data_IF_627211760295
#
_entry.id   IF_627211760295
#
_cell.length_a   1.000
_cell.length_b   1.000
_cell.length_c   1.000
_cell.angle_alpha   90.00
_cell.angle_beta   90.00
_cell.angle_gamma   90.00
#
_symmetry.space_group_name_H-M   'P 1'
#
loop_
_entity.id
_entity.type
_entity.pdbx_description
1 polymer ?
#
# COMPACT_ATOMS: atom_id res chain seq x y z
N UNK A 1 -44.36 14.62 2.32
CA UNK A 1 -43.31 14.32 3.43
C UNK A 1 -42.52 13.39 3.19
N UNK A 2 -41.57 13.92 2.62
CA UNK A 2 -40.25 12.87 2.28
C UNK A 2 -39.19 12.94 3.30
N UNK A 3 -39.07 11.58 3.95
CA UNK A 3 -38.07 11.37 5.11
C UNK A 3 -36.73 11.48 4.36
N UNK A 4 -35.76 12.96 4.24
CA UNK A 4 -34.29 12.06 4.09
C UNK A 4 -33.77 11.30 5.31
N UNK A 5 -33.09 10.29 4.58
CA UNK A 5 -32.20 9.38 5.71
C UNK A 5 -31.37 10.35 5.32
N UNK A 6 -30.80 11.02 5.84
CA UNK A 6 -29.50 11.70 6.03
C UNK A 6 -28.47 10.23 6.38
N UNK A 7 -27.63 9.82 5.51
CA UNK A 7 -26.44 8.80 5.03
C UNK A 7 -25.25 9.64 6.01
N UNK A 8 -25.51 9.13 7.79
CA UNK A 8 -24.34 10.04 8.54
C UNK A 8 -23.00 8.88 8.07
N UNK A 9 -22.34 9.65 6.99
CA UNK A 9 -20.82 9.15 7.09
C UNK A 9 -19.96 9.79 8.14
N UNK A 10 -19.64 8.98 8.84
CA UNK A 10 -18.72 8.71 9.74
C UNK A 10 -17.42 8.69 9.05
N UNK A 11 -16.68 9.87 9.42
CA UNK A 11 -15.19 9.27 8.44
C UNK A 11 -14.35 8.36 9.63
N UNK A 12 -13.74 7.75 9.46
CA UNK A 12 -13.06 6.34 9.70
C UNK A 12 -11.72 7.37 10.30
N UNK A 13 -11.43 7.98 11.39
CA UNK A 13 -10.10 8.03 11.60
C UNK A 13 -9.31 6.75 11.63
N UNK A 14 -8.25 6.76 10.41
CA UNK A 14 -7.75 5.36 9.74
C UNK A 14 -7.37 4.95 8.93
N UNK A 15 -7.06 4.25 8.35
CA UNK A 15 -6.73 3.57 6.87
C UNK A 15 -8.47 3.29 6.14
N UNK A 16 -8.19 3.62 5.25
CA UNK A 16 -9.78 3.36 4.09
C UNK A 16 -9.43 2.47 3.15
N UNK A 17 -10.19 1.62 2.82
CA UNK A 17 -9.85 0.50 1.98
C UNK A 17 -10.17 1.15 0.48
N UNK A 18 -9.49 0.71 -0.20
CA UNK A 18 -9.65 1.66 -1.85
C UNK A 18 -9.91 -0.07 -2.64
N UNK A 19 -8.91 -0.39 -2.52
CA UNK A 19 -8.96 -2.39 -3.78
C UNK A 19 -8.46 -3.31 -3.17
N UNK A 20 -8.97 -4.50 -3.22
CA UNK A 20 -8.10 -5.52 -2.88
C UNK A 20 -8.15 -6.58 -4.16
N UNK A 21 -7.10 -6.83 -4.58
CA UNK A 21 -6.82 -8.31 -5.76
C UNK A 21 -6.44 -9.10 -4.80
N UNK A 22 -6.78 -10.09 -5.59
CA UNK A 22 -6.84 -11.80 -5.17
C UNK A 22 -6.33 -12.36 -6.60
N UNK A 23 -5.29 -12.81 -6.82
CA UNK A 23 -5.11 -14.06 -8.14
C UNK A 23 -5.39 -15.18 -8.17
N UNK A 24 -6.34 -15.19 -9.32
CA UNK A 24 -6.97 -16.72 -9.77
C UNK A 24 -6.12 -17.26 -10.36
N UNK A 25 -5.12 -16.51 -11.13
CA UNK A 25 -3.91 -17.19 -12.15
C UNK A 25 -2.96 -16.57 -11.52
N UNK A 26 -1.64 -17.17 -12.47
CA UNK A 26 -0.40 -16.29 -12.17
C UNK A 26 -0.46 -14.70 -13.25
N UNK A 27 -0.04 -13.87 -12.78
CA UNK A 27 0.11 -12.44 -13.33
C UNK A 27 0.66 -11.64 -12.40
N UNK A 28 1.05 -10.45 -12.66
CA UNK A 28 1.49 -8.78 -12.23
C UNK A 28 0.45 -8.69 -12.35
N UNK A 29 0.18 -7.17 -10.59
CA UNK A 29 -1.04 -6.69 -10.20
C UNK A 29 -0.52 -5.50 -10.37
N UNK A 30 -2.09 -4.77 -10.64
CA UNK A 30 -1.96 -3.14 -11.18
C UNK A 30 -3.56 -2.36 -10.24
N UNK A 31 -3.19 -1.26 -10.05
CA UNK A 31 -4.23 -0.86 -9.02
C UNK A 31 -4.35 0.54 -10.33
N UNK A 32 -5.36 1.14 -10.82
CA UNK A 32 -5.78 2.47 -11.68
C UNK A 32 -6.92 3.02 -11.09
N UNK A 33 -6.86 4.51 -11.68
CA UNK A 33 -7.46 5.26 -11.04
C UNK A 33 -7.80 5.44 -8.93
N UNK A 34 -6.31 5.66 -8.73
CA UNK A 34 -6.34 5.85 -7.15
C UNK A 34 -6.63 7.14 -6.55
N UNK A 35 -7.88 7.30 -6.23
CA UNK A 35 -8.40 8.44 -5.72
C UNK A 35 -7.01 8.96 -5.08
N UNK A 36 -7.52 10.71 -5.16
CA UNK A 36 -6.34 11.55 -4.66
C UNK A 36 -6.80 12.80 -3.70
N UNK A 37 -7.59 11.48 -2.68
CA UNK A 37 -8.29 12.31 -1.44
C UNK A 37 -7.60 11.62 -0.06
N UNK A 38 -6.60 11.01 -0.33
CA UNK A 38 -5.68 10.72 1.05
C UNK A 38 -4.52 11.50 0.80
N UNK A 39 -3.63 11.36 1.93
CA UNK A 39 -2.56 11.97 2.09
C UNK A 39 -1.22 10.78 1.97
N UNK A 40 -1.63 9.31 1.79
CA UNK A 40 -0.49 8.55 1.93
C UNK A 40 -1.39 7.11 1.82
N UNK A 41 -0.63 6.31 0.63
CA UNK A 41 -1.12 5.02 0.22
C UNK A 41 -0.41 4.22 1.35
N UNK A 42 -1.12 2.61 1.60
CA UNK A 42 -0.30 1.80 2.08
C UNK A 42 -1.13 0.06 1.50
N UNK A 43 -0.18 -0.44 1.21
CA UNK A 43 -0.41 -1.71 0.48
C UNK A 43 -0.18 -2.77 1.74
N UNK A 44 -0.61 -3.53 1.69
CA UNK A 44 -0.42 -4.94 2.18
C UNK A 44 -0.39 -6.16 0.99
N UNK A 45 0.63 -6.89 1.13
CA UNK A 45 0.93 -7.45 0.01
C UNK A 45 1.43 -9.13 1.09
N UNK A 46 0.56 -9.77 0.52
CA UNK A 46 0.59 -11.76 0.83
C UNK A 46 1.18 -12.23 -0.54
N UNK A 47 2.38 -12.50 -0.64
CA UNK A 47 2.66 -12.91 -2.37
C UNK A 47 3.37 -13.91 -2.15
N UNK A 48 3.74 -14.77 -3.36
CA UNK A 48 4.23 -15.89 -3.89
C UNK A 48 5.00 -15.81 -5.20
N UNK A 49 5.96 -15.79 -5.91
CA UNK A 49 5.62 -16.06 -7.28
C UNK A 49 6.02 -17.52 -7.96
N UNK A 50 5.88 -17.69 -9.31
CA UNK A 50 5.34 -18.48 -10.29
C UNK A 50 6.64 -19.34 -10.10
N UNK A 51 8.04 -18.62 -10.18
CA UNK A 51 9.31 -18.60 -10.84
C UNK A 51 9.75 -19.73 -10.03
N UNK A 52 10.52 -20.79 -10.57
CA UNK A 52 11.92 -21.74 -10.16
C UNK A 52 12.79 -20.82 -8.97
N UNK A 53 12.76 -21.04 -7.98
CA UNK A 53 13.97 -20.04 -7.07
C UNK A 53 13.31 -20.35 -5.59
N UNK A 54 14.29 -19.99 -4.88
CA UNK A 54 13.85 -19.94 -3.21
C UNK A 54 13.04 -18.14 -3.06
N UNK A 55 13.53 -17.18 -3.53
CA UNK A 55 13.51 -16.23 -3.56
C UNK A 55 13.16 -15.52 -4.58
N UNK A 56 12.44 -14.50 -4.74
CA UNK A 56 12.04 -13.82 -5.82
C UNK A 56 12.06 -12.43 -5.21
N UNK A 57 12.07 -10.80 -6.37
CA UNK A 57 11.86 -9.85 -6.08
C UNK A 57 10.83 -9.60 -7.18
N UNK A 58 10.25 -8.44 -6.41
CA UNK A 58 9.23 -7.67 -7.68
C UNK A 58 9.40 -6.22 -7.16
N UNK A 59 9.20 -5.52 -7.96
CA UNK A 59 9.36 -3.63 -8.05
C UNK A 59 8.09 -3.16 -8.00
N UNK A 60 8.17 -2.07 -7.40
CA UNK A 60 6.63 -1.05 -7.16
C UNK A 60 7.17 -0.24 -8.22
N UNK A 61 6.18 0.16 -9.44
CA UNK A 61 6.65 1.33 -10.32
C UNK A 61 5.21 1.53 -10.09
N UNK A 62 5.46 3.35 -10.92
CA UNK A 62 3.97 3.97 -10.72
C UNK A 62 3.97 5.01 -12.06
N UNK A 63 2.69 4.77 -12.28
CA UNK A 63 2.03 5.47 -13.58
C UNK A 63 2.76 4.83 -14.84
N UNK A 64 3.05 3.71 -15.02
CA UNK A 64 3.23 2.81 -16.19
C UNK A 64 4.81 3.39 -16.19
N UNK A 65 5.26 4.01 -15.45
CA UNK A 65 6.85 4.69 -16.04
C UNK A 65 7.89 3.28 -15.08
N UNK A 66 7.74 2.30 -16.15
CA UNK A 66 9.22 1.21 -16.25
C UNK A 66 10.35 1.61 -16.58
N UNK A 67 10.87 2.72 -16.56
CA UNK A 67 12.28 3.38 -16.90
C UNK A 67 12.94 3.43 -15.53
N UNK A 68 14.03 2.08 -15.46
CA UNK A 68 14.76 1.70 -14.48
C UNK A 68 15.79 2.81 -13.94
N UNK A 69 15.87 3.93 -14.85
CA UNK A 69 16.69 4.67 -13.93
C UNK A 69 16.06 6.13 -13.06
N UNK A 70 14.89 6.03 -13.82
CA UNK A 70 14.01 6.92 -12.69
C UNK A 70 13.44 6.78 -11.24
N UNK A 71 14.29 5.37 -10.59
CA UNK A 71 13.96 5.07 -9.44
C UNK A 71 15.36 5.19 -8.74
N UNK A 72 15.40 5.09 -7.75
CA UNK A 72 16.52 4.51 -6.71
C UNK A 72 16.05 3.88 -5.59
N UNK A 73 16.53 3.24 -4.57
CA UNK A 73 16.72 2.52 -3.76
C UNK A 73 17.99 2.24 -2.40
N UNK A 74 17.48 2.10 -1.59
CA UNK A 74 18.92 1.43 -0.52
C UNK A 74 17.55 0.44 0.26
N UNK A 75 18.56 -0.81 0.03
CA UNK A 75 17.88 -2.14 0.77
C UNK A 75 18.85 -2.44 1.88
N UNK A 76 18.45 -2.66 3.01
CA UNK A 76 19.03 -3.58 4.43
C UNK A 76 18.32 -5.30 4.56
N UNK A 77 18.72 -5.89 4.23
CA UNK A 77 18.16 -7.40 4.50
C UNK A 77 19.04 -7.94 5.45
N UNK A 78 18.21 -8.95 6.25
CA UNK A 78 19.12 -9.74 7.23
C UNK A 78 18.69 -11.56 6.63
N UNK A 79 19.59 -12.28 6.26
CA UNK A 79 19.01 -13.88 6.15
C UNK A 79 19.84 -14.75 7.47
N UNK A 80 18.99 -15.54 8.50
CA UNK A 80 19.93 -16.20 9.34
C UNK A 80 21.04 -15.46 9.91
N UNK A 81 22.16 -15.59 9.50
CA UNK A 81 23.42 -14.95 10.02
C UNK A 81 24.10 -13.63 9.51
N UNK A 82 23.60 -13.62 8.04
CA UNK A 82 23.94 -13.01 7.11
C UNK A 82 23.49 -11.62 7.15
N UNK A 83 24.17 -10.25 7.29
CA UNK A 83 23.47 -8.74 7.19
C UNK A 83 23.95 -8.22 6.49
N UNK A 84 23.04 -7.19 5.26
CA UNK A 84 23.98 -6.88 4.62
C UNK A 84 22.93 -5.58 3.62
N UNK A 85 23.46 -4.68 3.29
CA UNK A 85 22.91 -3.43 2.84
C UNK A 85 23.14 -2.77 1.10
N UNK A 86 22.87 -2.67 0.58
CA UNK A 86 23.11 -2.10 -0.88
C UNK A 86 22.38 -0.77 -1.50
N UNK A 87 22.61 0.09 -2.55
CA UNK A 87 22.13 0.50 -3.18
C UNK A 87 21.94 0.62 -5.01
N UNK A 88 20.54 0.63 -5.32
CA UNK A 88 20.95 0.65 -6.67
C UNK A 88 19.75 1.85 -7.63
N UNK A 89 20.00 1.65 -8.58
CA UNK A 89 19.37 2.20 -9.40
C UNK A 89 18.34 1.75 -9.81
N UNK A 90 17.14 1.10 -9.30
CA UNK A 90 16.13 0.63 -9.95
C UNK A 90 14.87 0.71 -8.43
N UNK A 91 13.57 0.56 -9.20
CA UNK A 91 12.41 0.30 -8.14
C UNK A 91 12.93 -0.18 -6.78
N UNK A 92 12.22 0.18 -5.74
CA UNK A 92 11.70 -0.46 -4.64
C UNK A 92 11.38 -1.60 -4.94
N UNK A 93 12.23 -2.80 -3.69
CA UNK A 93 11.83 -4.15 -4.23
C UNK A 93 11.01 -4.56 -2.77
N UNK A 94 10.19 -5.47 -3.39
CA UNK A 94 9.69 -6.23 -2.12
C UNK A 94 10.43 -7.47 -2.47
N UNK A 95 10.25 -8.23 -1.43
CA UNK A 95 11.04 -10.17 -1.75
C UNK A 95 9.96 -11.00 -1.34
N UNK A 96 9.56 -11.86 -2.01
CA UNK A 96 8.53 -13.15 -1.95
C UNK A 96 9.68 -14.37 -2.23
N UNK A 97 8.61 -15.77 -1.61
CA UNK A 97 8.75 -16.80 -1.64
C UNK A 97 9.05 -16.93 -3.61
N UNK A 98 9.84 -17.72 -4.37
CA UNK A 98 9.68 -18.47 -5.25
C UNK A 98 9.40 -19.83 -5.13
N UNK A 99 8.74 -20.81 -6.52
CA UNK A 99 8.27 -21.71 -7.02
C UNK A 99 8.63 -22.88 -5.84
N UNK A 100 10.49 -22.99 -6.37
CA UNK A 100 10.68 -24.17 -5.26
C UNK A 100 10.76 -24.16 -3.98
N UNK A 101 10.12 -22.94 -3.34
CA UNK A 101 10.59 -22.60 -1.87
C UNK A 101 9.20 -23.31 -1.27
N UNK A 102 9.13 -23.79 0.32
CA UNK A 102 8.52 -24.48 0.85
C UNK A 102 6.98 -24.41 0.17
N UNK A 103 6.26 -24.94 0.26
CA UNK A 103 4.67 -25.02 -0.81
C UNK A 103 3.92 -24.62 0.37
N UNK A 104 2.77 -23.53 0.20
CA UNK A 104 1.72 -22.81 0.68
C UNK A 104 2.68 -21.61 1.46
N UNK A 105 3.94 -21.65 1.16
CA UNK A 105 4.35 -20.40 1.98
C UNK A 105 4.55 -18.75 1.28
N UNK A 106 3.75 -17.65 1.58
CA UNK A 106 3.37 -16.88 1.25
C UNK A 106 4.58 -15.47 1.49
N UNK A 107 5.00 -14.63 1.27
CA UNK A 107 5.54 -13.58 2.20
C UNK A 107 5.07 -12.69 2.34
N UNK A 108 5.17 -11.50 3.48
CA UNK A 108 3.77 -10.56 4.24
C UNK A 108 5.25 -9.21 3.60
N UNK A 109 4.38 -8.59 3.53
CA UNK A 109 4.70 -7.17 3.32
C UNK A 109 4.13 -5.62 3.28
N UNK A 110 4.20 -4.48 4.11
CA UNK A 110 3.83 -3.22 4.24
C UNK A 110 4.63 -2.64 2.95
N UNK A 111 4.15 -1.99 2.02
CA UNK A 111 4.50 -0.93 1.75
C UNK A 111 3.71 0.11 1.58
N UNK A 112 4.67 1.61 2.26
CA UNK A 112 3.97 3.16 2.54
C UNK A 112 4.38 3.69 1.32
N UNK A 113 3.43 5.05 1.10
CA UNK A 113 3.92 5.36 -0.37
C UNK A 113 3.42 7.01 0.62
N UNK A 114 4.34 7.66 0.59
CA UNK A 114 4.00 9.04 1.28
C UNK A 114 3.50 10.01 0.26
N UNK A 115 2.76 11.09 0.62
CA UNK A 115 2.24 12.56 0.09
C UNK A 115 2.72 12.45 -1.52
N UNK A 116 1.69 11.36 -2.00
CA UNK A 116 1.60 10.67 -2.99
C UNK A 116 0.45 11.58 -3.99
N UNK A 117 -0.16 12.41 -3.54
CA UNK A 117 -1.07 13.68 -4.78
C UNK A 117 0.11 14.74 -4.48
N UNK A 118 1.20 14.75 -3.91
CA UNK A 118 2.42 16.20 -4.02
C UNK A 118 2.66 16.33 -5.25
N UNK A 119 2.75 17.34 -6.10
CA UNK A 119 3.46 17.34 -7.70
C UNK A 119 4.30 18.87 -7.46
N UNK A 120 5.39 18.51 -6.39
CA UNK A 120 6.40 19.72 -6.22
C UNK A 120 7.43 18.88 -5.93
N UNK A 121 7.20 17.76 -5.50
CA UNK A 121 8.92 17.24 -4.96
C UNK A 121 8.33 15.50 -5.39
N UNK A 122 9.65 14.76 -5.45
CA UNK A 122 9.63 13.06 -5.69
C UNK A 122 8.80 12.30 -4.88
N UNK A 123 8.76 11.26 -4.72
CA UNK A 123 8.33 9.98 -4.40
C UNK A 123 8.98 9.40 -3.75
N UNK A 124 8.62 9.50 -2.24
CA UNK A 124 9.17 8.34 -1.28
C UNK A 124 8.45 6.78 -1.23
N UNK A 125 9.13 6.03 -0.90
CA UNK A 125 8.41 4.72 -0.50
C UNK A 125 9.23 3.63 0.24
N UNK A 126 8.36 3.39 1.22
CA UNK A 126 8.98 2.21 2.37
C UNK A 126 8.53 0.74 1.88
N UNK A 127 9.00 -0.14 1.59
CA UNK A 127 8.98 -1.51 2.41
C UNK A 127 9.45 -1.84 3.48
N UNK A 128 8.59 -2.43 4.06
CA UNK A 128 9.12 -3.54 5.08
C UNK A 128 8.62 -5.28 4.62
N UNK A 129 9.03 -6.21 4.97
CA UNK A 129 8.68 -7.61 4.93
C UNK A 129 9.74 -8.05 4.81
N UNK A 130 9.12 -9.55 4.99
CA UNK A 130 9.90 -10.90 4.73
C UNK A 130 9.26 -12.40 4.60
N UNK A 131 9.35 -13.37 4.93
CA UNK A 131 9.16 -14.47 5.19
C UNK A 131 10.13 -15.83 5.82
N UNK A 132 9.69 -16.53 5.98
CA UNK A 132 10.29 -17.39 7.14
C UNK A 132 11.25 -18.97 6.42
N UNK A 133 10.84 -18.96 5.33
CA UNK A 133 11.38 -20.07 5.46
C UNK A 133 12.67 -19.83 4.71
N UNK A 134 13.26 -18.80 4.15
CA UNK A 134 14.30 -18.22 4.32
C UNK A 134 15.19 -17.60 5.91
N UNK A 135 13.94 -17.22 6.80
CA UNK A 135 14.46 -16.66 7.57
C UNK A 135 15.16 -15.12 6.90
N UNK A 136 14.21 -14.57 6.08
CA UNK A 136 14.65 -13.58 5.56
C UNK A 136 13.73 -11.76 5.95
N UNK A 137 14.35 -10.74 6.40
CA UNK A 137 13.70 -9.70 6.93
C UNK A 137 14.42 -8.78 5.45
N UNK A 138 13.64 -7.91 5.42
CA UNK A 138 13.91 -6.67 4.59
C UNK A 138 13.51 -5.61 4.86
N UNK A 139 13.87 -4.50 4.83
CA UNK A 139 13.80 -2.69 5.22
C UNK A 139 14.39 -2.40 3.77
N UNK A 140 13.21 -1.83 2.61
CA UNK A 140 13.81 -1.05 1.52
C UNK A 140 13.26 0.21 1.72
N UNK A 141 14.24 1.37 1.32
CA UNK A 141 13.56 2.39 1.01
C UNK A 141 13.66 3.68 -0.45
N UNK A 142 12.82 3.93 -1.05
CA UNK A 142 13.19 4.04 -2.61
C UNK A 142 12.49 5.84 -3.04
N UNK A 143 12.89 6.10 -4.10
CA UNK A 143 12.53 7.41 -4.26
C UNK A 143 12.41 7.25 -6.19
N UNK A 144 11.05 7.40 -6.28
CA UNK A 144 10.88 7.54 -7.70
C UNK A 144 11.19 9.01 -8.29
N UNK A 145 11.77 9.48 -9.40
CA UNK A 145 12.40 11.11 -9.66
C UNK A 145 11.59 11.52 -10.51
N UNK A 146 10.11 11.43 -10.42
CA UNK A 146 9.05 12.23 -10.95
C UNK A 146 8.01 12.46 -9.82
N UNK A 147 7.71 13.90 -10.17
CA UNK A 147 6.91 14.69 -9.27
C UNK A 147 5.19 14.71 -9.64
N UNK A 148 5.05 14.10 -11.00
CA UNK A 148 3.65 13.83 -10.57
C UNK A 148 3.02 13.00 -9.38
N UNK A 149 1.48 13.23 -9.39
CA UNK A 149 0.88 12.56 -8.40
C UNK A 149 0.73 10.99 -9.21
N UNK A 150 0.64 10.10 -8.17
CA UNK A 150 0.38 8.74 -8.72
C UNK A 150 -0.94 8.23 -8.37
N UNK A 151 -1.33 7.87 -9.79
CA UNK A 151 -2.50 7.80 -10.35
C UNK A 151 -2.30 5.84 -10.79
N UNK A 152 -1.81 5.52 -10.68
CA UNK A 152 -1.47 3.60 -10.98
C UNK A 152 -0.31 3.67 -10.39
N UNK A 153 -0.75 2.24 -9.75
CA UNK A 153 0.78 1.23 -8.99
C UNK A 153 0.19 0.00 -9.67
N UNK A 154 2.04 -0.38 -10.09
CA UNK A 154 1.79 -1.76 -10.68
C UNK A 154 3.20 -2.19 -9.57
N UNK A 155 2.84 -3.59 -9.43
CA UNK A 155 3.96 -4.72 -8.80
C UNK A 155 4.38 -5.93 -9.77
N UNK A 156 5.84 -5.63 -10.67
CA UNK A 156 5.61 -6.41 -11.14
C UNK A 156 7.27 -7.30 -10.71
N UNK A 157 6.99 -8.70 -11.04
CA UNK A 157 7.88 -9.43 -10.64
C UNK A 157 9.06 -9.49 -12.07
N UNK A 158 10.04 -10.11 -11.49
CA UNK A 158 11.36 -9.87 -12.98
C UNK A 158 11.20 -10.41 -14.48
N UNK A 159 10.61 -9.84 -15.38
CA UNK A 159 9.96 -10.50 -16.89
C UNK A 159 11.03 -11.30 -16.91
N UNK A 160 10.46 -13.31 -17.41
CA UNK A 160 9.19 -12.92 -17.84
C UNK A 160 8.26 -13.96 -16.69
N UNK A 161 8.65 -13.76 -14.94
CA UNK A 161 8.17 -14.08 -14.24
C UNK A 161 6.53 -13.48 -13.44
N UNK A 162 5.92 -14.00 -12.65
CA UNK A 162 4.64 -13.69 -12.32
C UNK A 162 4.21 -13.86 -10.91
N UNK A 163 3.62 -13.16 -10.40
CA UNK A 163 2.85 -13.54 -9.10
C UNK A 163 2.35 -14.80 -9.41
N UNK A 164 2.31 -15.83 -8.59
CA UNK A 164 1.22 -16.87 -8.33
C UNK A 164 0.04 -16.82 -7.88
N UNK A 165 -0.99 -17.49 -8.27
CA UNK A 165 -2.04 -17.58 -7.88
C UNK A 165 -2.38 -17.66 -6.29
N UNK A 166 -3.28 -17.07 -5.92
CA UNK A 166 -3.52 -17.05 -4.34
C UNK A 166 -2.52 -15.83 -3.73
N UNK A 167 -1.76 -15.32 -4.69
CA UNK A 167 -1.35 -13.63 -4.14
C UNK A 167 -2.43 -12.66 -3.80
N UNK A 168 -2.53 -11.86 -3.22
CA UNK A 168 -3.34 -11.42 -1.88
C UNK A 168 -2.85 -9.82 -2.05
N UNK A 169 -3.14 -8.32 -2.47
CA UNK A 169 -2.71 -7.39 -2.16
C UNK A 169 -3.83 -6.04 -1.94
N UNK A 170 -3.89 -5.84 -0.66
CA UNK A 170 -4.66 -4.76 -0.20
C UNK A 170 -4.26 -3.08 -0.78
N UNK A 171 -4.80 -2.34 -1.73
CA UNK A 171 -4.31 -0.78 -1.66
C UNK A 171 -5.47 -0.09 -0.51
N UNK A 172 -4.49 0.54 0.53
CA UNK A 172 -5.36 1.52 1.43
C UNK A 172 -5.09 3.30 1.44
N UNK A 173 -6.05 4.10 1.61
CA UNK A 173 -5.64 5.66 1.73
C UNK A 173 -5.13 5.94 3.49
N UNK A 174 -4.91 6.92 3.52
CA UNK A 174 -4.34 7.20 5.00
C UNK A 174 -4.68 8.62 4.84
N UNK A 175 -5.12 8.99 5.67
CA UNK A 175 -5.18 10.28 6.01
C UNK A 175 -4.42 11.38 7.39
N UNK A 176 -3.66 12.09 7.16
CA UNK A 176 -2.27 12.27 7.88
C UNK A 176 -3.21 13.14 8.93
N UNK A 177 -4.75 14.00 8.87
CA UNK A 177 -5.05 14.29 9.93
C UNK A 177 -6.31 13.90 10.32
N UNK A 178 -6.93 13.14 11.49
CA UNK A 178 -8.35 13.14 11.79
C UNK A 178 -9.30 14.16 10.87
N UNK A 179 -10.03 13.53 10.07
CA UNK A 179 -11.46 14.64 9.65
C UNK A 179 -12.00 15.58 11.10
N UNK A 180 -11.80 16.76 10.74
CA UNK A 180 -12.32 17.73 11.89
C UNK A 180 -13.56 16.91 11.91
N UNK A 181 -13.70 16.92 13.38
CA UNK A 181 -14.61 16.43 14.23
C UNK A 181 -15.97 17.01 13.55
N UNK A 182 -17.27 16.48 12.95
CA UNK A 182 -18.17 17.36 12.66
C UNK A 182 -18.44 18.34 13.76
N UNK A 183 -18.75 19.84 13.15
CA UNK A 183 -19.14 20.60 13.98
C UNK A 183 -20.44 20.67 14.68
N UNK A 184 -21.10 19.62 14.14
CA UNK A 184 -22.60 18.67 14.35
C UNK A 184 -22.70 18.24 15.98
N UNK A 185 -21.63 18.28 16.25
CA UNK A 185 -21.26 17.84 18.00
C UNK A 185 -21.56 19.18 18.77
N UNK A 186 -20.85 19.78 18.33
CA UNK A 186 -21.45 21.90 19.33
C UNK A 186 -22.56 22.07 18.82
N UNK A 187 -23.78 21.66 18.19
CA UNK A 187 -25.08 21.87 17.78
C UNK A 187 -25.51 21.06 18.83
N UNK A 188 -24.92 19.87 18.88
CA UNK A 188 -26.25 19.13 19.52
C UNK A 188 -25.58 19.55 21.21
N UNK A 189 -24.77 19.89 21.81
CA UNK A 189 -24.52 20.28 23.04
C UNK A 189 -25.13 21.52 23.17
N UNK A 190 -25.70 22.38 22.23
CA UNK A 190 -26.20 23.50 22.24
C UNK A 190 -27.88 23.94 22.92
N UNK A 191 -28.56 22.42 22.54
CA UNK A 191 -29.52 22.22 22.82
C UNK A 191 -30.07 22.93 24.27
N UNK A 192 -30.33 23.95 24.70
CA UNK A 192 -31.03 24.04 25.93
C UNK A 192 -31.70 23.33 26.59
N UNK A 193 -31.75 22.87 28.30
CA UNK A 193 -32.53 22.26 28.39
C UNK A 193 -34.13 22.65 28.88
N UNK A 194 -33.86 23.56 28.29
CA UNK A 194 -35.87 24.56 28.10
C UNK A 194 -36.49 23.64 26.88
N UNK A 195 -35.30 23.08 25.88
CA UNK A 195 -36.56 22.81 24.43
C UNK A 195 -37.12 21.29 24.80
N UNK A 196 -36.51 20.62 26.18
CA UNK A 196 -37.05 18.86 26.02
C UNK A 196 -38.16 18.91 27.04
N UNK A 197 -38.96 20.56 27.94
CA UNK A 197 -39.94 20.03 28.79
C UNK A 197 -41.47 20.43 28.06
N UNK A 198 -41.68 20.19 26.40
CA UNK A 198 -42.60 20.70 25.42
C UNK A 198 -42.69 19.07 25.47
N UNK A 199 -42.92 18.24 25.57
CA UNK A 199 -43.05 17.03 24.77
C UNK A 199 -43.82 15.68 26.13
N UNK A 200 -44.96 16.50 26.93
CA UNK A 200 -46.34 16.25 27.45
C UNK A 200 -47.40 15.99 27.15
#
# INVERSE_FOLDING_TARGET
>A
TGSMLSTYFIPSTGTNFIERQELGSAANITFSDIPQTYDHLELSVYARSDVSGDVRQYGVYFNGDTTISNYERQTFYATNATVAAYQYSSPVPGIIPGATSTANVFGAQTIIIQNYVLTDRHKSTLILGGYTTRAEIQLSSGRWKNTAAITSIELIVDSPDEFEAGTIVELRGIHSTAPAAASDVAALNSIAPADIEAVN
#
